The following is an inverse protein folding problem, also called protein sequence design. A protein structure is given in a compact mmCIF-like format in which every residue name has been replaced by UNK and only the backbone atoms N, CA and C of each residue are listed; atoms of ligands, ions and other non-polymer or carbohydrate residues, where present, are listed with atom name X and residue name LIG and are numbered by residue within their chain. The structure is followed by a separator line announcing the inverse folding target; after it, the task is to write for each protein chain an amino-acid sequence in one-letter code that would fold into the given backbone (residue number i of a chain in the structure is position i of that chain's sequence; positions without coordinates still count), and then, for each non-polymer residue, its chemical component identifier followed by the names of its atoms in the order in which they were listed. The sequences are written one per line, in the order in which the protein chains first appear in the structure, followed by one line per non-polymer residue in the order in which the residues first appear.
data_IF_029588863846
#
_entry.id   IF_029588863846
#
_cell.length_a   1.000
_cell.length_b   1.000
_cell.length_c   1.000
_cell.angle_alpha   90.00
_cell.angle_beta   90.00
_cell.angle_gamma   90.00
#
_symmetry.space_group_name_H-M   'P 1'
#
loop_
_entity.id
_entity.type
_entity.pdbx_description
1 polymer ?
#
# COMPACT_ATOMS: atom_id res chain seq x y z
N UNK A 1 -3.08 -28.73 -6.55
CA UNK A 1 -3.62 -27.09 -7.60
C UNK A 1 -3.65 -27.57 -8.72
N UNK A 2 -4.91 -26.72 -9.31
CA UNK A 2 -5.14 -27.15 -11.09
C UNK A 2 -4.67 -26.81 -11.90
N UNK A 3 -4.11 -27.21 -12.96
CA UNK A 3 -3.50 -26.68 -14.09
C UNK A 3 -3.76 -25.21 -14.91
N UNK A 4 -4.82 -25.06 -14.91
CA UNK A 4 -5.63 -23.66 -15.25
C UNK A 4 -4.86 -22.81 -14.00
N UNK A 5 -5.55 -22.94 -12.78
CA UNK A 5 -5.06 -22.48 -11.82
C UNK A 5 -3.25 -21.75 -11.74
N UNK A 6 -2.27 -22.82 -12.09
CA UNK A 6 -1.22 -22.48 -11.99
C UNK A 6 -1.03 -21.49 -13.11
N UNK A 7 -1.47 -21.65 -14.40
CA UNK A 7 -1.51 -21.08 -15.73
C UNK A 7 -1.71 -19.50 -15.15
N UNK A 8 -2.99 -19.42 -14.92
CA UNK A 8 -2.87 -17.96 -14.31
C UNK A 8 -2.06 -17.19 -13.50
N UNK A 9 -1.59 -17.73 -12.39
CA UNK A 9 -0.47 -17.74 -11.67
C UNK A 9 0.76 -17.25 -12.15
N UNK A 10 0.88 -18.20 -13.73
CA UNK A 10 2.41 -17.61 -13.93
C UNK A 10 1.97 -16.06 -14.72
N UNK A 11 1.22 -15.99 -15.59
CA UNK A 11 0.82 -14.97 -16.67
C UNK A 11 0.41 -13.68 -15.41
N UNK A 12 -0.08 -13.27 -14.31
CA UNK A 12 -0.21 -12.47 -12.99
C UNK A 12 1.10 -12.33 -12.61
N UNK A 13 2.25 -13.26 -12.46
CA UNK A 13 3.09 -13.35 -11.72
C UNK A 13 4.34 -12.86 -13.11
N UNK A 14 4.18 -12.79 -14.28
CA UNK A 14 4.85 -11.94 -15.15
C UNK A 14 4.88 -10.56 -15.52
N UNK A 15 3.47 -10.24 -15.05
CA UNK A 15 3.12 -8.70 -14.93
C UNK A 15 4.04 -8.40 -13.90
N UNK A 16 4.02 -8.86 -12.66
CA UNK A 16 4.53 -8.24 -11.43
C UNK A 16 5.84 -8.51 -11.71
N UNK A 17 6.77 -9.13 -12.28
CA UNK A 17 8.10 -8.83 -12.50
C UNK A 17 8.62 -8.18 -13.38
N UNK A 18 7.63 -7.91 -14.33
CA UNK A 18 7.81 -6.21 -15.34
C UNK A 18 7.47 -5.10 -14.71
N UNK A 19 6.14 -5.31 -13.49
CA UNK A 19 6.23 -3.93 -12.51
C UNK A 19 7.28 -3.85 -12.07
N UNK A 20 7.76 -5.15 -11.24
CA UNK A 20 9.32 -4.82 -10.31
C UNK A 20 10.47 -4.36 -11.68
N UNK A 21 10.38 -4.58 -12.54
CA UNK A 21 11.73 -4.67 -13.48
C UNK A 21 12.69 -5.60 -13.89
N UNK A 22 12.41 -6.82 -13.06
CA UNK A 22 13.08 -8.28 -12.73
C UNK A 22 12.86 -9.43 -12.07
N UNK A 23 12.59 -10.78 -12.60
CA UNK A 23 11.96 -11.86 -11.74
C UNK A 23 13.26 -11.63 -10.30
N UNK A 24 14.20 -11.12 -10.54
CA UNK A 24 15.39 -10.97 -9.28
C UNK A 24 14.59 -9.93 -8.19
N UNK A 25 14.11 -9.10 -8.19
CA UNK A 25 13.67 -7.91 -8.02
C UNK A 25 11.63 -8.38 -7.27
N UNK A 26 11.43 -9.23 -8.00
CA UNK A 26 9.79 -10.00 -7.47
C UNK A 26 10.41 -10.78 -6.95
N UNK A 27 10.91 -12.09 -7.14
CA UNK A 27 11.41 -13.38 -6.00
C UNK A 27 11.74 -12.13 -4.81
N UNK A 28 12.30 -11.12 -4.85
CA UNK A 28 13.00 -10.66 -3.21
C UNK A 28 11.44 -10.19 -2.94
N UNK A 29 10.78 -9.35 -3.06
CA UNK A 29 9.69 -8.97 -2.82
C UNK A 29 8.46 -9.69 -2.50
N UNK A 30 8.61 -10.62 -2.90
CA UNK A 30 7.54 -12.12 -2.48
C UNK A 30 8.06 -13.11 -1.50
N UNK A 31 9.52 -12.86 -0.87
CA UNK A 31 9.64 -13.44 -0.14
C UNK A 31 10.47 -14.76 -0.47
N UNK A 32 10.47 -15.12 -2.13
CA UNK A 32 10.85 -16.62 -2.43
C UNK A 32 12.50 -16.08 -3.41
N UNK A 33 12.91 -17.93 -3.51
CA UNK A 33 14.02 -17.73 -4.46
C UNK A 33 13.82 -17.03 -6.28
N UNK A 34 14.51 -16.53 -6.48
CA UNK A 34 14.57 -16.01 -7.83
C UNK A 34 14.84 -17.34 -8.55
N UNK A 35 15.03 -18.50 -8.24
CA UNK A 35 14.59 -19.71 -8.86
C UNK A 35 13.52 -20.33 -8.78
N UNK A 36 12.65 -20.39 -7.69
CA UNK A 36 10.73 -20.98 -8.00
C UNK A 36 10.58 -19.73 -8.47
N UNK A 37 10.48 -18.62 -9.19
CA UNK A 37 9.90 -17.23 -10.28
C UNK A 37 10.51 -18.10 -11.24
N UNK A 38 11.50 -18.20 -11.47
CA UNK A 38 11.92 -19.12 -13.04
C UNK A 38 11.15 -20.12 -13.12
N UNK A 39 11.27 -21.13 -12.52
CA UNK A 39 10.95 -22.89 -12.53
C UNK A 39 9.65 -22.15 -13.12
N UNK A 40 8.84 -21.45 -11.59
CA UNK A 40 7.06 -21.27 -12.50
C UNK A 40 6.89 -20.63 -14.25
N UNK A 41 7.85 -19.49 -14.18
CA UNK A 41 8.26 -18.71 -15.78
C UNK A 41 8.05 -20.01 -17.05
N UNK A 42 9.01 -20.80 -16.64
CA UNK A 42 9.36 -21.63 -17.45
C UNK A 42 8.73 -23.21 -17.69
N UNK A 43 7.77 -23.00 -16.83
CA UNK A 43 6.85 -23.99 -17.52
C UNK A 43 7.28 -25.42 -16.35
N UNK A 44 8.11 -25.56 -15.72
CA UNK A 44 8.42 -26.83 -14.40
C UNK A 44 7.87 -26.72 -13.09
N UNK A 45 6.62 -26.74 -13.43
CA UNK A 45 5.64 -27.11 -12.46
C UNK A 45 5.47 -28.16 -11.31
N UNK A 46 6.26 -29.02 -11.83
CA UNK A 46 6.44 -30.12 -11.13
C UNK A 46 7.60 -30.31 -10.10
N UNK A 47 8.35 -29.69 -10.26
CA UNK A 47 9.20 -29.09 -9.15
C UNK A 47 9.00 -28.11 -8.19
N UNK A 48 8.10 -27.66 -7.95
CA UNK A 48 7.49 -26.75 -7.47
C UNK A 48 5.94 -27.62 -6.19
N UNK A 49 6.29 -27.63 -4.90
CA UNK A 49 5.64 -28.21 -4.14
C UNK A 49 4.08 -26.53 -4.04
N UNK A 50 2.51 -26.92 -3.78
CA UNK A 50 1.22 -26.12 -3.69
C UNK A 50 1.92 -25.20 -2.89
N UNK A 51 2.34 -25.57 -1.84
CA UNK A 51 2.70 -24.10 -0.79
C UNK A 51 2.97 -22.89 -1.49
N UNK A 52 3.91 -23.21 -2.36
CA UNK A 52 4.85 -22.09 -3.02
C UNK A 52 3.98 -21.25 -4.30
N UNK A 53 3.11 -22.29 -4.58
CA UNK A 53 2.08 -21.47 -5.30
C UNK A 53 1.23 -20.74 -4.85
N UNK A 54 0.77 -21.27 -3.35
CA UNK A 54 -0.22 -20.19 -2.76
C UNK A 54 0.82 -18.83 -2.45
N UNK A 55 1.65 -18.76 -1.51
CA UNK A 55 2.61 -17.78 -1.08
C UNK A 55 2.47 -16.85 -2.20
N UNK A 56 3.06 -17.44 -3.61
CA UNK A 56 3.20 -16.65 -4.84
C UNK A 56 2.17 -15.98 -4.86
N UNK A 57 0.95 -16.95 -5.03
CA UNK A 57 -0.37 -16.60 -5.26
C UNK A 57 -1.03 -15.15 -4.50
N UNK A 58 -0.64 -15.57 -3.50
CA UNK A 58 -0.90 -14.49 -2.34
C UNK A 58 -0.29 -12.77 -2.39
N UNK A 59 1.15 -13.26 -2.22
CA UNK A 59 1.91 -11.62 -2.91
C UNK A 59 1.74 -11.21 -4.22
N UNK A 60 1.65 -11.83 -5.47
CA UNK A 60 0.85 -10.82 -6.29
C UNK A 60 -1.15 -10.41 -6.19
N UNK A 61 -1.28 -10.93 -4.80
CA UNK A 61 -2.49 -10.74 -4.63
C UNK A 61 -3.79 -11.50 -5.39
N UNK A 62 -3.70 -12.09 -5.84
CA UNK A 62 -4.69 -13.15 -6.20
C UNK A 62 -5.61 -14.06 -5.35
N UNK A 63 -5.22 -14.01 -4.17
CA UNK A 63 -5.67 -14.85 -3.22
C UNK A 63 -6.74 -13.46 -2.19
N UNK A 64 -8.22 -13.91 -3.15
CA UNK A 64 -9.22 -12.30 -3.26
C UNK A 64 -10.57 -12.99 -4.16
N UNK A 65 -11.60 -13.14 -3.61
CA UNK A 65 -12.19 -13.22 -4.00
C UNK A 65 -13.35 -11.89 -5.08
N UNK A 66 -13.93 -12.17 -6.11
CA UNK A 66 -14.02 -11.32 -7.18
C UNK A 66 -14.49 -10.19 -6.70
N UNK A 67 -14.40 -9.45 -5.54
CA UNK A 67 -14.26 -8.04 -4.92
C UNK A 67 -13.98 -6.91 -5.92
N UNK A 68 -15.19 -6.22 -7.01
CA UNK A 68 -14.98 -5.27 -7.74
C UNK A 68 -14.60 -3.70 -7.00
N UNK A 69 -13.69 -3.61 -7.35
CA UNK A 69 -12.97 -2.04 -6.83
C UNK A 69 -13.78 -0.88 -7.13
N UNK A 70 -14.42 -0.36 -6.80
CA UNK A 70 -15.20 1.14 -7.51
C UNK A 70 -13.99 2.42 -7.34
N UNK A 71 -14.27 3.23 -8.39
CA UNK A 71 -13.34 4.52 -8.19
C UNK A 71 -14.37 5.46 -7.32
N UNK A 72 -14.19 5.34 -6.00
CA UNK A 72 -14.90 6.20 -4.87
C UNK A 72 -14.36 7.99 -5.19
N UNK A 73 -14.64 8.88 -4.47
CA UNK A 73 -14.04 10.30 -4.19
C UNK A 73 -12.88 9.99 -3.39
N UNK A 74 -12.59 9.14 -2.67
CA UNK A 74 -11.63 8.86 -1.64
C UNK A 74 -10.31 7.93 -2.70
N UNK A 75 -10.94 7.32 -3.41
CA UNK A 75 -10.06 6.31 -4.12
C UNK A 75 -9.26 7.55 -4.99
N UNK A 76 -9.93 8.13 -5.86
CA UNK A 76 -9.90 8.88 -6.49
C UNK A 76 -8.33 10.38 -6.53
N UNK A 77 -9.15 10.50 -5.29
CA UNK A 77 -8.46 11.47 -4.75
C UNK A 77 -7.07 11.08 -4.33
N UNK A 78 -6.63 10.11 -3.22
CA UNK A 78 -5.45 9.06 -2.98
C UNK A 78 -4.54 8.76 -4.50
N UNK A 79 -4.97 8.44 -5.18
CA UNK A 79 -4.76 8.50 -6.11
C UNK A 79 -3.87 9.87 -6.94
N UNK A 80 -4.95 10.16 -7.03
CA UNK A 80 -3.67 11.85 -7.49
C UNK A 80 -2.79 12.36 -6.96
N UNK A 81 -3.08 12.18 -5.36
CA UNK A 81 -1.94 12.64 -4.82
C UNK A 81 -0.77 11.98 -4.76
N UNK A 82 -0.77 10.62 -4.88
CA UNK A 82 0.60 9.53 -4.68
C UNK A 82 0.98 10.30 -6.39
N UNK A 83 -0.25 10.30 -7.65
CA UNK A 83 0.52 10.56 -8.63
C UNK A 83 1.38 12.05 -8.76
N UNK A 84 1.48 12.69 -8.36
CA UNK A 84 1.22 14.38 -7.75
C UNK A 84 3.06 14.10 -7.39
N UNK A 85 2.52 13.56 -6.38
CA UNK A 85 3.91 13.11 -5.08
C UNK A 85 5.01 12.34 -6.30
N UNK A 86 4.81 11.52 -6.92
CA UNK A 86 5.37 10.64 -7.81
C UNK A 86 5.91 11.12 -8.51
N UNK A 87 5.16 12.08 -9.25
CA UNK A 87 5.56 13.24 -10.69
C UNK A 87 6.58 14.45 -10.28
N UNK A 88 6.32 15.00 -9.11
CA UNK A 88 7.44 16.31 -9.08
C UNK A 88 7.94 16.21 -7.83
N UNK A 89 8.09 14.65 -7.18
CA UNK A 89 9.14 14.43 -6.20
C UNK A 89 8.87 14.88 -4.81
N UNK A 90 7.21 14.51 -4.86
CA UNK A 90 6.73 16.22 -3.22
C UNK A 90 6.48 14.83 -2.52
N UNK A 91 6.75 16.07 -1.70
CA UNK A 91 6.58 14.89 -0.04
C UNK A 91 5.26 15.88 0.91
N UNK A 92 4.22 14.84 0.90
CA UNK A 92 2.88 15.05 1.84
C UNK A 92 2.80 14.59 2.71
N UNK A 93 1.53 15.16 3.49
CA UNK A 93 0.38 13.94 4.35
C UNK A 93 -0.64 13.93 4.21
N UNK A 94 -1.28 13.06 4.13
CA UNK A 94 -2.45 12.36 3.85
C UNK A 94 -3.28 12.21 5.02
N UNK A 95 -4.30 12.16 5.72
CA UNK A 95 -4.99 12.29 6.84
C UNK A 95 -6.55 11.88 6.04
N UNK A 96 -6.70 10.69 7.20
CA UNK A 96 -8.36 9.94 6.79
C UNK A 96 -8.85 9.24 7.29
N UNK A 97 -10.28 9.23 7.85
CA UNK A 97 -10.83 8.18 8.96
C UNK A 97 -10.69 6.33 8.54
N UNK A 98 -10.30 5.56 9.72
CA UNK A 98 -10.14 4.37 9.54
C UNK A 98 -11.39 3.87 8.63
N UNK A 99 -11.30 2.91 7.63
CA UNK A 99 -12.30 2.63 6.64
C UNK A 99 -12.32 3.95 5.47
N UNK A 100 -11.91 4.51 4.92
CA UNK A 100 -11.98 5.50 4.26
C UNK A 100 -11.79 5.07 2.49
N UNK A 101 -10.74 3.80 2.96
CA UNK A 101 -10.64 3.53 1.66
C UNK A 101 -9.10 3.67 0.98
N UNK A 102 -8.17 4.33 2.16
CA UNK A 102 -6.63 5.09 1.53
C UNK A 102 -5.56 3.75 1.73
N UNK A 103 -5.35 2.53 2.34
CA UNK A 103 -4.58 1.30 2.00
C UNK A 103 -5.31 1.03 0.70
N UNK A 104 -6.67 0.76 0.34
CA UNK A 104 -6.67 -0.04 -0.46
C UNK A 104 -6.36 0.92 -2.35
N UNK A 105 -6.59 2.42 -2.17
CA UNK A 105 -6.11 3.01 -2.93
C UNK A 105 -4.55 2.99 -3.67
N UNK A 106 -3.62 3.07 -2.49
CA UNK A 106 -2.37 2.41 -2.42
C UNK A 106 -1.91 1.33 -2.91
N UNK A 107 -2.60 0.23 -2.57
CA UNK A 107 -2.24 -1.18 -2.69
C UNK A 107 -2.47 -1.13 -4.59
N UNK A 108 -3.67 -0.69 -4.70
CA UNK A 108 -3.89 -0.65 -6.84
C UNK A 108 -2.65 0.43 -7.53
N UNK A 109 -2.66 1.80 -6.90
CA UNK A 109 -1.84 2.30 -7.26
C UNK A 109 0.07 1.60 -7.42
N UNK A 110 0.60 0.68 -6.33
CA UNK A 110 1.43 0.19 -6.46
C UNK A 110 1.94 -1.09 -7.18
N UNK A 111 0.81 -1.63 -7.27
CA UNK A 111 0.36 -2.01 -8.57
C UNK A 111 0.32 -1.83 -10.61
N UNK A 112 0.01 -0.60 -10.67
CA UNK A 112 0.07 -0.09 -11.83
C UNK A 112 1.25 0.94 -12.08
N UNK A 113 1.94 1.39 -11.13
CA UNK A 113 3.11 2.11 -11.27
C UNK A 113 4.20 1.89 -10.59
N UNK A 114 5.43 2.07 -11.29
CA UNK A 114 6.88 1.41 -11.40
C UNK A 114 7.22 2.28 -10.16
N UNK A 115 8.39 1.91 -9.29
CA UNK A 115 9.23 3.05 -8.48
C UNK A 115 8.07 3.16 -7.30
N UNK A 116 7.06 2.61 -6.95
CA UNK A 116 6.07 2.76 -5.92
C UNK A 116 5.99 1.68 -5.04
N UNK A 117 6.50 2.51 -3.68
CA UNK A 117 7.16 1.58 -2.46
C UNK A 117 5.94 1.61 -1.13
N UNK A 118 5.17 0.61 -1.14
CA UNK A 118 4.09 0.51 -0.40
C UNK A 118 4.50 0.13 1.21
N UNK A 119 5.15 0.83 2.45
CA UNK A 119 5.38 0.28 3.89
C UNK A 119 3.88 0.31 4.33
N UNK A 120 3.48 -0.43 4.51
CA UNK A 120 2.04 -0.58 5.47
C UNK A 120 2.87 -1.16 7.43
N UNK A 121 3.16 0.41 7.95
CA UNK A 121 3.75 0.50 8.96
C UNK A 121 3.20 -0.59 10.10
N UNK A 122 3.81 -0.92 11.36
CA UNK A 122 3.18 -1.40 12.52
C UNK A 122 3.68 -0.88 13.62
N UNK A 123 2.94 -0.98 15.13
CA UNK A 123 3.65 -0.33 16.41
C UNK A 123 4.85 -1.05 16.89
N UNK A 124 5.37 -2.55 16.53
CA UNK A 124 6.37 -2.75 16.86
C UNK A 124 7.42 -2.78 16.02
N UNK A 125 7.27 -2.03 15.10
CA UNK A 125 8.81 -1.80 14.36
C UNK A 125 9.52 -0.93 15.01
N UNK A 126 10.73 -1.17 15.33
CA UNK A 126 12.04 -0.21 15.33
C UNK A 126 12.71 0.02 14.23
N UNK A 127 13.69 0.89 14.25
CA UNK A 127 14.31 1.65 13.09
C UNK A 127 14.67 0.79 11.84
N UNK A 128 15.43 -0.37 12.79
CA UNK A 128 15.95 -1.35 11.66
C UNK A 128 14.57 -2.40 11.04
N UNK A 129 13.82 -2.98 11.92
CA UNK A 129 12.43 -3.04 11.10
C UNK A 129 11.75 -2.27 9.64
N UNK A 130 11.56 -0.81 9.95
CA UNK A 130 11.12 0.07 9.33
C UNK A 130 12.06 -0.76 7.40
N UNK A 131 13.39 -0.32 8.12
CA UNK A 131 14.42 -0.23 6.70
C UNK A 131 14.47 -1.44 5.82
N UNK A 132 15.12 -2.22 7.00
CA UNK A 132 14.42 -4.01 6.38
C UNK A 132 12.92 -4.47 5.10
N UNK A 133 12.00 -3.78 6.01
CA UNK A 133 10.53 -3.60 5.45
C UNK A 133 10.76 -2.62 3.56
N UNK A 134 11.38 -1.27 3.81
CA UNK A 134 11.41 -0.88 2.38
C UNK A 134 12.61 -1.62 1.53
N UNK A 135 13.41 -1.97 2.23
CA UNK A 135 14.80 -2.95 1.30
C UNK A 135 13.77 -3.57 0.64
N UNK A 136 12.74 -4.81 1.52
CA UNK A 136 12.28 -5.56 0.96
C UNK A 136 11.08 -5.17 -0.78
N UNK A 137 10.52 -4.12 -0.06
CA UNK A 137 9.71 -3.76 -1.17
C UNK A 137 10.00 -2.84 -2.07
N UNK A 138 11.59 -2.82 -2.40
CA UNK A 138 12.68 -2.02 -3.30
C UNK A 138 13.01 -3.71 -4.16
N UNK A 139 12.54 -4.37 -3.58
CA UNK A 139 13.12 -5.97 -4.28
C UNK A 139 14.95 -6.28 -3.86
N UNK A 140 15.39 -5.83 -3.17
CA UNK A 140 16.79 -5.62 -2.99
C UNK A 140 16.97 -6.78 -1.90
N UNK A 141 17.58 -7.54 -1.90
CA UNK A 141 18.37 -8.55 -1.49
C UNK A 141 19.58 -8.58 -0.26
N UNK A 142 19.86 -9.20 0.45
CA UNK A 142 20.66 -8.98 1.73
C UNK A 142 20.24 -8.25 2.80
N UNK A 143 19.05 -8.00 3.49
CA UNK A 143 19.00 -6.87 4.60
C UNK A 143 20.52 -6.96 5.63
N UNK A 144 21.57 -7.60 5.26
CA UNK A 144 22.19 -7.47 6.51
C UNK A 144 23.05 -6.08 6.30
N UNK A 145 22.91 -5.78 7.74
CA UNK A 145 23.87 -4.70 7.60
C UNK A 145 23.31 -4.27 9.08
N UNK A 146 24.53 -2.33 9.53
CA UNK A 146 23.78 -1.39 10.20
C UNK A 146 23.08 -0.80 9.98
N UNK A 147 22.11 0.12 10.29
CA UNK A 147 21.32 1.01 10.32
C UNK A 147 21.75 2.27 9.34
N UNK A 148 22.77 2.44 9.18
CA UNK A 148 23.59 3.60 8.12
C UNK A 148 23.67 2.54 6.98
N UNK A 149 23.98 1.23 6.92
CA UNK A 149 24.42 0.36 5.19
C UNK A 149 23.32 0.86 4.84
N UNK A 150 22.03 0.08 5.69
CA UNK A 150 20.72 0.34 5.12
C UNK A 150 20.09 1.20 4.25
N UNK A 151 20.77 2.42 4.95
CA UNK A 151 20.16 3.88 4.49
C UNK A 151 20.86 4.40 3.35
N UNK A 152 22.05 4.08 3.14
CA UNK A 152 23.36 4.31 2.14
C UNK A 152 22.65 3.42 0.47
N UNK A 153 21.85 2.37 0.70
CA UNK A 153 21.89 1.64 -0.01
C UNK A 153 20.47 1.51 -0.70
N UNK A 154 19.24 1.99 0.60
CA UNK A 154 17.98 2.67 -0.26
C UNK A 154 18.31 3.54 -0.81
N UNK A 155 19.08 5.22 -0.34
CA UNK A 155 19.44 5.92 -0.57
C UNK A 155 19.72 6.05 -2.43
N UNK A 156 20.74 4.87 -2.52
CA UNK A 156 21.93 5.37 -3.94
C UNK A 156 20.59 4.37 -5.06
N UNK A 157 19.97 3.28 -4.55
CA UNK A 157 18.96 2.58 -5.57
C UNK A 157 17.78 3.36 -5.96
N UNK A 158 17.05 4.43 -5.05
CA UNK A 158 15.92 5.35 -5.31
C UNK A 158 17.04 6.83 -5.99
N UNK A 159 18.15 6.90 -6.23
CA UNK A 159 18.62 7.62 -6.77
C UNK A 159 18.73 7.69 -8.49
N UNK A 160 19.01 5.92 -8.54
CA UNK A 160 19.28 5.28 -10.14
C UNK A 160 17.86 5.32 -10.65
N UNK A 161 16.64 5.51 -9.88
CA UNK A 161 15.32 5.55 -10.85
C UNK A 161 14.63 6.90 -10.68
N UNK A 162 13.43 6.27 -11.96
CA UNK A 162 13.10 7.34 -12.17
C UNK A 162 11.85 7.39 -11.59
N UNK A 163 11.74 8.88 -11.30
CA UNK A 163 10.66 9.39 -10.08
C UNK A 163 9.96 8.67 -8.82
N UNK A 164 10.99 7.75 -8.14
CA UNK A 164 10.41 7.12 -7.27
C UNK A 164 9.55 7.88 -6.10
N UNK A 165 8.47 6.71 -5.45
CA UNK A 165 7.77 7.29 -4.28
C UNK A 165 7.76 6.36 -3.36
N UNK A 166 8.13 6.77 -2.21
CA UNK A 166 8.24 5.69 -0.73
C UNK A 166 6.50 6.38 -0.35
N UNK A 167 5.76 5.58 -0.02
CA UNK A 167 4.46 5.44 0.62
C UNK A 167 4.55 4.78 1.76
N UNK A 168 4.58 5.50 3.10
CA UNK A 168 4.38 5.39 4.66
C UNK A 168 2.91 5.41 4.95
N UNK A 169 2.45 4.17 4.52
CA UNK A 169 1.28 3.56 5.37
C UNK A 169 0.82 3.76 6.69
N UNK A 170 -0.38 4.09 7.65
CA UNK A 170 -0.56 3.48 8.64
C UNK A 170 0.82 4.48 9.40
N UNK A 171 1.47 5.38 9.31
CA UNK A 171 2.14 6.53 9.58
C UNK A 171 2.31 6.77 11.05
N UNK A 172 0.77 7.17 11.98
CA UNK A 172 0.66 7.22 13.07
C UNK A 172 1.03 6.22 13.86
N UNK A 173 1.17 4.86 13.53
CA UNK A 173 1.67 3.47 14.59
C UNK A 173 3.59 3.67 14.54
N UNK A 174 4.17 4.45 13.80
CA UNK A 174 5.66 4.41 14.10
C UNK A 174 5.94 5.32 15.31
N UNK A 175 6.74 4.74 16.10
CA UNK A 175 7.23 5.62 17.13
C UNK A 175 8.53 6.90 16.86
N UNK A 176 8.05 7.18 17.38
CA UNK A 176 8.97 9.15 16.79
C UNK A 176 10.03 8.84 16.48
N UNK A 177 10.98 8.05 16.96
CA UNK A 177 12.30 7.77 16.83
C UNK A 177 12.67 7.16 15.47
N UNK A 178 11.45 5.85 14.98
CA UNK A 178 11.28 6.01 13.42
C UNK A 178 10.73 6.98 12.54
N UNK A 179 9.75 7.88 12.92
CA UNK A 179 9.27 8.84 12.37
C UNK A 179 10.26 9.84 11.59
N UNK A 180 11.70 9.83 12.92
CA UNK A 180 12.65 10.74 12.52
C UNK A 180 12.99 10.33 11.03
N UNK A 181 13.18 9.09 10.49
CA UNK A 181 14.18 8.87 9.47
C UNK A 181 13.13 9.32 8.32
N UNK A 182 11.84 9.80 8.35
CA UNK A 182 11.23 11.37 7.75
C UNK A 182 12.22 12.13 6.96
N UNK A 183 12.26 12.73 7.82
CA UNK A 183 13.78 13.71 7.51
C UNK A 183 15.10 13.43 7.10
N UNK A 184 15.44 12.33 7.56
CA UNK A 184 16.72 12.05 6.74
C UNK A 184 16.66 10.99 5.06
N UNK A 185 15.38 10.94 5.03
CA UNK A 185 15.33 10.50 3.76
C UNK A 185 14.58 11.91 2.56
N UNK A 186 13.78 12.63 3.18
CA UNK A 186 13.27 13.92 2.73
C UNK A 186 14.88 14.36 2.46
N UNK A 187 15.51 14.95 3.42
CA UNK A 187 17.11 15.53 3.32
C UNK A 187 17.80 15.29 1.81
N UNK A 188 17.78 13.77 1.98
CA UNK A 188 18.72 13.21 0.74
C UNK A 188 18.44 12.77 0.09
N UNK A 189 16.85 13.08 -0.37
CA UNK A 189 16.14 12.53 -1.79
C UNK A 189 15.34 13.82 -2.22
N UNK A 190 15.46 15.21 -1.41
CA UNK A 190 14.51 16.22 -2.22
C UNK A 190 14.52 16.56 -3.48
N UNK A 191 13.80 16.57 -4.43
CA UNK A 191 13.67 17.01 -6.03
C UNK A 191 13.72 15.63 -6.45
N UNK A 192 13.98 14.46 -5.78
CA UNK A 192 14.16 13.41 -6.78
C UNK A 192 13.44 12.38 -5.75
N UNK A 193 13.07 12.26 -4.74
CA UNK A 193 12.05 11.01 -4.46
C UNK A 193 10.45 11.83 -3.80
N UNK A 194 9.58 11.08 -4.40
CA UNK A 194 8.31 11.67 -3.56
C UNK A 194 7.95 10.57 -2.48
N UNK A 195 7.51 10.82 -1.40
CA UNK A 195 7.50 10.65 -0.23
C UNK A 195 5.72 11.06 0.29
N UNK A 196 5.11 10.27 0.62
CA UNK A 196 3.79 9.94 1.06
C UNK A 196 2.96 9.61 2.34
N UNK A 197 2.90 10.13 3.53
CA UNK A 197 2.77 9.55 4.44
C UNK A 197 1.20 9.80 4.24
N UNK A 198 0.67 8.54 4.93
CA UNK A 198 -0.97 7.98 5.20
C UNK A 198 -1.31 7.62 6.31
N UNK A 199 -2.01 8.45 7.18
CA UNK A 199 -2.66 8.03 8.70
C UNK A 199 -4.02 8.71 9.12
N UNK A 200 -4.48 7.97 9.66
CA UNK A 200 -5.28 8.94 10.74
C UNK A 200 -5.06 10.29 11.32
N UNK A 201 -6.28 11.24 11.51
CA UNK A 201 -6.22 11.92 12.55
C UNK A 201 -5.74 12.52 13.59
N UNK A 202 -4.76 11.41 13.91
CA UNK A 202 -3.87 11.22 14.87
C UNK A 202 -2.61 11.72 14.69
N UNK A 203 -2.16 11.46 13.47
CA UNK A 203 -1.02 11.86 12.69
C UNK A 203 -0.37 13.43 13.32
N UNK A 204 -1.53 13.67 12.46
CA UNK A 204 -1.90 15.26 12.54
C UNK A 204 -2.13 16.13 13.98
N UNK A 205 -2.52 15.39 14.50
CA UNK A 205 -2.68 15.82 15.82
C UNK A 205 -1.63 15.65 16.55
N UNK A 206 -0.60 14.75 16.60
CA UNK A 206 0.67 14.19 17.04
C UNK A 206 1.92 15.52 16.68
N UNK A 207 1.62 15.60 15.59
CA UNK A 207 2.71 16.46 14.90
C UNK A 207 2.83 17.75 15.62
N UNK A 208 1.41 18.39 15.40
CA UNK A 208 1.74 20.07 15.70
C UNK A 208 1.59 19.57 17.32
N UNK A 209 0.80 18.93 18.35
CA UNK A 209 1.21 19.09 19.55
C UNK A 209 2.83 18.68 19.86
N UNK A 210 3.73 18.14 18.98
CA UNK A 210 4.79 17.95 19.06
C UNK A 210 5.55 19.00 19.03
N UNK A 211 5.31 19.98 17.77
CA UNK A 211 5.77 20.89 17.15
C UNK A 211 5.87 21.88 18.40
N UNK A 212 4.00 22.46 19.32
CA UNK A 212 4.19 23.17 20.06
C UNK A 212 4.73 23.18 21.28
N UNK A 213 5.27 21.37 21.67
CA UNK A 213 5.72 21.65 22.64
C UNK A 213 7.39 21.37 22.89
N UNK A 214 7.74 21.82 21.38
CA UNK A 214 9.32 21.77 21.19
C UNK A 214 9.96 20.42 21.28
N UNK A 215 9.17 19.62 20.72
CA UNK A 215 9.83 17.82 20.70
C UNK A 215 10.79 17.65 20.00
N UNK A 216 11.67 17.46 19.62
CA UNK A 216 12.61 16.96 18.75
C UNK A 216 12.29 16.67 17.56
N UNK A 217 12.57 16.79 16.17
CA UNK A 217 12.26 16.46 14.63
C UNK A 217 10.40 16.91 14.45
N UNK A 218 9.94 17.29 15.59
CA UNK A 218 8.11 17.86 14.99
C UNK A 218 8.35 18.74 13.87
N UNK A 219 8.45 19.91 14.49
CA UNK A 219 8.70 21.44 13.57
C UNK A 219 9.31 21.03 12.49
N UNK A 220 10.27 20.21 12.36
CA UNK A 220 10.87 19.75 11.03
C UNK A 220 9.98 19.14 10.01
N UNK A 221 9.50 17.72 10.83
CA UNK A 221 8.18 17.09 9.82
C UNK A 221 7.38 17.86 9.74
N UNK A 222 6.67 18.73 10.09
CA UNK A 222 5.69 19.80 10.11
C UNK A 222 5.86 20.37 8.56
N UNK A 223 6.94 21.07 8.69
CA UNK A 223 8.38 21.96 7.38
C UNK A 223 8.09 21.21 6.26
N UNK A 224 8.56 19.69 6.37
CA UNK A 224 8.58 18.93 5.10
C UNK A 224 7.48 18.59 4.53
N UNK A 225 6.59 18.34 5.06
CA UNK A 225 5.17 18.00 4.90
C UNK A 225 4.24 18.96 4.12
N UNK A 226 5.03 20.45 4.00
CA UNK A 226 4.42 21.80 3.62
C UNK A 226 3.38 22.29 4.68
N UNK A 227 3.62 22.46 5.78
CA UNK A 227 2.63 22.14 6.80
C UNK A 227 1.25 22.14 6.59
N UNK A 228 0.96 21.18 5.63
CA UNK A 228 -0.30 20.79 5.33
C UNK A 228 -0.61 19.13 5.31
N UNK A 229 -2.10 19.10 6.03
CA UNK A 229 -2.35 17.84 5.67
C UNK A 229 -3.23 17.30 5.40
N UNK A 230 -3.47 16.96 3.62
CA UNK A 230 -4.62 16.83 2.85
C UNK A 230 -5.50 15.49 3.94
N UNK A 231 -7.02 16.23 3.68
CA UNK A 231 -7.73 15.58 4.31
C UNK A 231 -8.74 14.46 3.28
N UNK A 232 -8.83 13.27 3.32
CA UNK A 232 -9.65 12.79 2.54
C UNK A 232 -10.57 12.99 2.65
N UNK A 233 -11.73 13.18 1.49
CA UNK A 233 -13.49 13.07 1.50
C UNK A 233 -13.84 11.70 2.45
N UNK A 234 -15.20 11.90 3.10
CA UNK A 234 -15.77 11.09 3.97
C UNK A 234 -16.50 9.85 2.44
N UNK A 235 -16.85 8.66 2.58
CA UNK A 235 -17.12 8.18 2.15
C UNK A 235 -18.59 8.28 2.03
N UNK A 236 -19.18 8.49 0.54
CA UNK A 236 -20.69 9.01 0.64
C UNK A 236 -21.61 7.90 0.38
N UNK A 237 -22.95 7.91 0.40
CA UNK A 237 -24.42 7.09 0.13
C UNK A 237 -24.10 6.40 -1.40
N UNK A 238 -23.66 7.97 -2.23
CA UNK A 238 -23.22 7.41 -3.77
C UNK A 238 -22.33 6.44 -4.16
N UNK A 239 -21.27 6.62 -2.85
CA UNK A 239 -19.99 5.78 -3.21
C UNK A 239 -20.67 4.44 -2.82
N UNK A 240 -20.98 4.49 -1.78
CA UNK A 240 -21.69 3.08 -0.97
C UNK A 240 -22.33 2.33 -1.86
N UNK A 241 -23.35 3.12 -2.54
CA UNK A 241 -24.56 2.34 -3.90
C UNK A 241 -23.58 1.71 -5.00
N UNK A 242 -22.88 2.42 -5.55
CA UNK A 242 -22.14 2.10 -6.46
C UNK A 242 -20.87 1.07 -6.07
N UNK A 243 -20.00 0.79 -4.48
CA UNK A 243 -19.93 -0.03 -4.56
C UNK A 243 -20.92 -1.10 -4.07
N UNK A 244 -21.70 -1.12 -3.74
CA UNK A 244 -23.20 -2.49 -3.76
C UNK A 244 -23.47 -2.74 -5.29
N UNK A 245 -23.58 -2.01 -6.31
CA UNK A 245 -23.69 -2.53 -7.06
C UNK A 245 -22.83 -3.04 -8.16
N UNK A 246 -21.79 -2.77 -8.47
CA UNK A 246 -20.48 -3.09 -8.65
C UNK A 246 -20.03 -4.40 -7.84
N UNK A 247 -20.39 -4.79 -6.92
CA UNK A 247 -20.26 -5.94 -6.36
C UNK A 247 -21.54 -6.93 -6.27
N UNK A 248 -22.76 -7.05 -7.42
CA UNK A 248 -23.39 -7.45 -7.51
C UNK A 248 -25.20 -7.45 -5.91
N UNK A 249 -24.76 -6.74 -5.24
CA UNK A 249 -26.23 -5.93 -4.78
C UNK A 249 -26.79 -4.62 -5.48
N UNK A 250 -27.72 -5.02 -6.26
CA UNK A 250 -28.49 -4.01 -7.26
C UNK A 250 -29.98 -4.10 -6.22
N UNK A 251 -30.43 -4.50 -5.41
CA UNK A 251 -31.82 -4.22 -4.74
C UNK A 251 -31.49 -2.55 -3.61
N UNK A 252 -32.44 -1.72 -4.10
CA UNK A 252 -32.43 -0.33 -3.24
C UNK A 252 -33.05 -0.34 -1.88
N UNK A 253 -33.12 -1.19 -1.25
CA UNK A 253 -33.67 -1.43 -0.04
C UNK A 253 -32.34 -1.66 0.96
N UNK A 254 -32.12 -2.44 0.14
CA UNK A 254 -30.69 -3.22 0.74
C UNK A 254 -29.43 -2.66 0.95
N UNK A 255 -29.26 -1.57 0.12
CA UNK A 255 -28.43 -1.04 -0.32
C UNK A 255 -28.53 0.18 0.46
N UNK A 256 -29.71 1.07 0.20
CA UNK A 256 -30.04 2.20 1.76
C UNK A 256 -29.72 1.50 3.07
N UNK A 257 -29.83 -0.01 3.30
CA UNK A 257 -29.50 -0.48 4.51
C UNK A 257 -28.27 -0.65 5.20
N UNK A 258 -27.50 -0.88 3.84
CA UNK A 258 -25.99 -0.94 4.24
C UNK A 258 -25.59 0.87 4.14
N UNK A 259 -25.87 1.58 3.33
CA UNK A 259 -25.73 3.12 4.11
C UNK A 259 -25.95 3.76 4.81
N UNK A 260 -26.53 3.10 5.65
CA UNK A 260 -27.33 3.54 7.06
C UNK A 260 -26.28 2.94 8.19
N UNK A 261 -26.03 1.52 8.19
CA UNK A 261 -25.23 0.89 8.22
C UNK A 261 -23.88 0.53 8.48
N UNK A 262 -23.34 1.30 7.28
CA UNK A 262 -21.85 1.10 7.56
C UNK A 262 -21.11 1.91 8.06
N UNK A 263 -21.83 2.97 8.24
CA UNK A 263 -21.01 4.74 9.51
C UNK A 263 -19.75 4.91 8.46
N UNK A 264 -20.03 4.84 7.46
CA UNK A 264 -18.80 5.66 6.32
C UNK A 264 -17.52 4.78 6.15
N UNK A 265 -17.39 3.70 7.09
CA UNK A 265 -16.57 2.63 6.76
C UNK A 265 -16.53 1.57 5.75
N UNK A 266 -16.27 1.28 4.14
CA UNK A 266 -15.81 0.71 3.17
C UNK A 266 -15.62 -1.23 4.10
N UNK A 267 -14.76 -0.43 4.91
CA UNK A 267 -14.94 -2.37 5.33
C UNK A 267 -15.77 -3.17 6.35
N UNK A 268 -17.34 -2.42 6.27
CA UNK A 268 -18.26 -2.37 6.81
C UNK A 268 -19.26 -2.58 5.57
N UNK A 269 -19.00 -1.98 4.82
CA UNK A 269 -19.51 -2.27 3.41
C UNK A 269 -19.52 -3.44 2.90
N UNK A 270 -18.42 -3.84 3.01
CA UNK A 270 -17.79 -5.17 2.32
C UNK A 270 -18.42 -6.05 3.20
N UNK A 271 -18.31 -6.08 4.07
CA UNK A 271 -19.06 -6.98 5.17
C UNK A 271 -20.50 -7.15 5.54
N UNK A 272 -21.45 -6.19 4.85
CA UNK A 272 -22.55 -5.84 4.85
C UNK A 272 -23.09 -6.62 3.57
N UNK A 273 -22.24 -6.29 2.01
CA UNK A 273 -22.54 -6.87 1.06
C UNK A 273 -21.69 -8.29 0.77
N UNK A 274 -20.95 -8.56 1.71
CA UNK A 274 -21.49 -10.44 1.92
C UNK A 274 -22.13 -10.96 2.29
N UNK A 275 -22.73 -10.39 3.62
CA UNK A 275 -23.98 -11.12 4.42
C UNK A 275 -25.24 -10.89 3.38
N UNK A 276 -25.20 -9.71 2.78
CA UNK A 276 -26.53 -9.45 1.71
C UNK A 276 -26.25 -10.58 0.83
N UNK A 277 -25.69 -10.71 -0.09
CA UNK A 277 -25.15 -12.09 -1.03
C UNK A 277 -25.04 -13.89 -0.54
N UNK A 278 -24.67 -13.76 0.76
CA UNK A 278 -25.27 -14.95 1.80
C UNK A 278 -26.58 -15.46 1.94
N UNK A 279 -27.51 -14.15 2.47
CA UNK A 279 -28.92 -14.95 2.82
C UNK A 279 -29.66 -14.50 1.51
N UNK A 280 -29.22 -14.07 0.30
CA UNK A 280 -30.05 -14.27 -1.04
C UNK A 280 -29.71 -15.63 -1.70
N UNK A 281 -28.85 -16.31 -0.90
CA UNK A 281 -28.71 -17.58 -1.61
C UNK A 281 -29.24 -18.78 -1.07
N UNK A 282 -29.55 -18.70 0.38
CA UNK A 282 -30.19 -19.13 1.20
C UNK A 282 -32.08 -19.60 0.72
N UNK A 283 -32.48 -18.49 0.53
CA UNK A 283 -33.97 -18.39 0.18
C UNK A 283 -33.83 -18.77 -1.82
#
# INVERSE_FOLDING_TARGET
MRKLEKQSIVEHLMEFCEQKGSQAKAAATLKVSAAIVSQMINGNWELIRDEMWRTVSAGIGMQGGNWATVETAGYRRMTAVLADAQQHSLVMAVVGDAGCGKTQAISQFVKTHRNAYHLQCAEYWNKKNFLQNLYQQMGMRDTYGTVYELIEDIVRELERQDSPIIIVDEADKLSDGVLYFFITFYNRLEDHCGIVLTATGYLKKRIIAGERNERKGFAEIHSRVGRNFIAMPQTTADDVAAICEANGVTDLHTINEISKRCDFDLRRVKRLVHAAKASAKDN
#
